data_IF_160960024061
#
_entry.id   IF_160960024061
#
_cell.length_a   1.000
_cell.length_b   1.000
_cell.length_c   1.000
_cell.angle_alpha   90.00
_cell.angle_beta   90.00
_cell.angle_gamma   90.00
#
_symmetry.space_group_name_H-M   'P 1'
#
loop_
_entity.id
_entity.type
_entity.pdbx_description
1 polymer ?
#
# COMPACT_ATOMS: atom_id res chain seq x y z
N UNK A 1 -18.08 -9.25 16.26
CA UNK A 1 -17.79 -9.27 15.23
C UNK A 1 -18.53 -8.47 14.39
N UNK A 2 -18.07 -7.50 13.47
CA UNK A 2 -18.83 -5.84 12.89
C UNK A 2 -18.18 -7.05 11.31
N UNK A 3 -19.10 -8.26 10.82
CA UNK A 3 -19.21 -7.96 10.04
C UNK A 3 -20.19 -7.15 8.76
N UNK A 4 -18.95 -6.03 8.21
CA UNK A 4 -19.89 -5.44 7.37
C UNK A 4 -21.02 -5.84 6.24
N UNK A 5 -22.15 -5.29 6.55
CA UNK A 5 -23.14 -5.97 5.53
C UNK A 5 -22.49 -6.06 4.25
N UNK A 6 -22.65 -6.91 3.40
CA UNK A 6 -22.32 -6.88 2.04
C UNK A 6 -23.20 -6.07 1.14
N UNK A 7 -22.04 -5.06 0.22
CA UNK A 7 -22.73 -4.30 -0.99
C UNK A 7 -22.70 -5.14 -1.84
N UNK A 8 -24.39 -5.51 -2.34
CA UNK A 8 -23.77 -5.87 -3.84
C UNK A 8 -24.01 -4.99 -4.73
N UNK A 9 -22.74 -5.20 -5.56
CA UNK A 9 -22.01 -4.47 -6.70
C UNK A 9 -22.59 -5.33 -8.23
N UNK A 10 -23.12 -4.45 -9.07
CA UNK A 10 -23.44 -5.46 -10.32
C UNK A 10 -21.76 -4.84 -11.14
N UNK A 11 -21.23 -5.91 -12.26
CA UNK A 11 -20.23 -6.11 -13.09
C UNK A 11 -21.06 -5.06 -14.55
N UNK A 12 -20.94 -3.96 -14.59
CA UNK A 12 -20.48 -3.56 -15.42
C UNK A 12 -20.23 -3.86 -16.82
N UNK A 13 -20.04 -3.10 -18.04
CA UNK A 13 -19.68 -3.66 -19.45
C UNK A 13 -18.14 -3.79 -18.93
N UNK A 14 -17.45 -4.76 -19.79
CA UNK A 14 -15.84 -4.99 -20.06
C UNK A 14 -14.99 -4.57 -18.57
N UNK A 15 -15.90 -5.17 -17.14
CA UNK A 15 -15.31 -5.82 -15.97
C UNK A 15 -15.58 -4.22 -15.10
N UNK A 16 -16.54 -2.96 -15.71
CA UNK A 16 -16.33 -1.97 -14.55
C UNK A 16 -17.11 -1.94 -13.52
N UNK A 17 -16.73 -1.91 -12.25
CA UNK A 17 -17.74 -2.08 -10.48
C UNK A 17 -17.31 -0.72 -10.35
N UNK A 18 -19.20 -0.56 -10.52
CA UNK A 18 -19.37 1.19 -9.33
C UNK A 18 -19.33 0.84 -8.13
N UNK A 19 -18.64 1.52 -7.55
CA UNK A 19 -18.66 1.39 -5.55
C UNK A 19 -19.48 2.87 -5.16
N UNK A 20 -20.04 1.69 -4.49
CA UNK A 20 -21.40 2.68 -3.75
C UNK A 20 -20.72 3.85 -3.08
N UNK A 21 -21.93 4.52 -2.88
CA UNK A 21 -20.67 5.60 -2.61
C UNK A 21 -20.81 6.08 -0.88
N UNK A 22 -21.46 4.74 0.04
CA UNK A 22 -20.87 4.40 1.86
C UNK A 22 -19.48 3.68 1.21
N UNK A 23 -19.03 2.83 0.37
CA UNK A 23 -17.79 2.54 0.23
C UNK A 23 -17.11 2.96 0.01
N UNK A 24 -17.32 4.63 -1.04
CA UNK A 24 -16.32 5.64 -1.53
C UNK A 24 -15.95 6.56 -0.12
N UNK A 25 -16.93 6.69 0.84
CA UNK A 25 -17.01 7.64 2.11
C UNK A 25 -16.24 6.52 2.72
N UNK A 26 -16.35 5.69 3.55
CA UNK A 26 -15.35 4.38 4.59
C UNK A 26 -14.45 4.49 4.07
N UNK A 27 -13.88 4.47 2.66
CA UNK A 27 -12.74 3.94 2.22
C UNK A 27 -11.78 5.49 2.10
N UNK A 28 -12.75 6.58 2.30
CA UNK A 28 -11.92 8.04 1.51
C UNK A 28 -11.69 8.24 0.06
N UNK A 29 -12.04 7.68 -0.31
CA UNK A 29 -11.91 7.65 -2.12
C UNK A 29 -11.75 9.10 -2.59
N UNK A 30 -11.41 9.37 -3.43
CA UNK A 30 -11.66 10.70 -4.45
C UNK A 30 -11.64 10.20 -5.48
N UNK A 31 -12.40 10.83 -7.15
CA UNK A 31 -12.10 10.85 -8.01
C UNK A 31 -11.03 10.84 -8.68
N UNK A 32 -10.24 10.10 -9.21
CA UNK A 32 -8.82 9.69 -9.81
C UNK A 32 -8.11 9.10 -8.50
N UNK A 33 -8.35 8.93 -7.81
CA UNK A 33 -7.38 7.95 -6.50
C UNK A 33 -7.57 6.56 -7.40
N UNK A 34 -6.05 5.96 -7.35
CA UNK A 34 -5.55 4.89 -8.19
C UNK A 34 -6.01 3.80 -6.90
N UNK A 35 -6.53 2.66 -7.46
CA UNK A 35 -6.98 1.37 -6.39
C UNK A 35 -6.13 -0.07 -6.75
N UNK A 36 -5.18 -0.75 -5.50
CA UNK A 36 -4.88 -1.66 -5.84
C UNK A 36 -6.17 -3.18 -5.54
N UNK A 37 -6.35 -3.82 -6.67
CA UNK A 37 -7.14 -5.04 -6.42
C UNK A 37 -5.80 -6.29 -6.22
N UNK A 38 -6.03 -7.29 -5.46
CA UNK A 38 -5.35 -8.22 -5.50
C UNK A 38 -6.83 -9.66 -5.16
N UNK A 39 -6.32 -10.70 -6.32
CA UNK A 39 -7.22 -11.80 -5.90
C UNK A 39 -6.49 -12.41 -4.64
N UNK A 40 -7.02 -13.02 -4.01
CA UNK A 40 -6.69 -14.04 -2.53
C UNK A 40 -7.00 -15.60 -2.88
N UNK A 41 -6.48 -16.12 -2.42
CA UNK A 41 -6.28 -17.85 -2.59
C UNK A 41 -7.51 -18.35 -2.26
N UNK A 42 -8.81 -17.20 -1.14
CA UNK A 42 -9.71 -18.42 -1.20
C UNK A 42 -10.84 -17.65 -2.27
N UNK A 43 -10.14 -16.65 -3.65
CA UNK A 43 -11.18 -16.39 -4.65
C UNK A 43 -12.05 -14.69 -4.51
N UNK A 44 -11.22 -14.37 -3.28
CA UNK A 44 -12.17 -13.17 -2.99
C UNK A 44 -11.23 -11.57 -3.75
N UNK A 45 -11.63 -11.39 -3.68
CA UNK A 45 -11.26 -10.20 -4.01
C UNK A 45 -10.69 -8.62 -3.25
N UNK A 46 -9.91 -8.35 -2.85
CA UNK A 46 -9.32 -7.03 -2.05
C UNK A 46 -8.80 -6.29 -2.51
N UNK A 47 -9.56 -4.66 -2.00
CA UNK A 47 -9.25 -4.01 -2.66
C UNK A 47 -8.35 -3.05 -1.49
N UNK A 48 -7.64 -2.02 -1.80
CA UNK A 48 -6.98 -1.42 -0.90
C UNK A 48 -6.56 -0.06 -1.85
N UNK A 49 -6.63 1.05 -0.90
CA UNK A 49 -5.92 2.69 -1.70
C UNK A 49 -4.25 2.52 -1.14
N UNK A 50 -3.48 2.66 -2.16
CA UNK A 50 -1.82 3.21 -1.99
C UNK A 50 -2.09 3.32 -0.45
N UNK A 51 -2.42 4.37 0.15
CA UNK A 51 -1.97 5.24 1.42
C UNK A 51 -2.34 3.34 2.42
N UNK A 52 -3.55 3.12 1.72
CA UNK A 52 -3.55 1.86 3.39
C UNK A 52 -2.44 0.90 3.08
N UNK A 53 -1.97 0.70 1.61
CA UNK A 53 -0.86 -0.16 1.48
C UNK A 53 0.81 -0.13 1.92
N UNK A 54 1.01 1.41 1.85
CA UNK A 54 1.65 2.19 2.75
C UNK A 54 1.77 1.88 4.55
N UNK A 55 0.35 2.06 4.61
CA UNK A 55 0.28 1.66 6.20
C UNK A 55 0.63 0.57 6.29
N UNK A 56 -0.10 -0.44 5.60
CA UNK A 56 0.18 -2.10 6.56
C UNK A 56 0.90 -2.66 6.46
N UNK A 57 2.13 -1.98 5.24
CA UNK A 57 3.48 -1.95 5.23
C UNK A 57 4.45 -1.70 6.16
N UNK A 58 4.07 -0.59 6.78
CA UNK A 58 4.77 0.87 7.38
C UNK A 58 4.98 0.01 8.95
N UNK A 59 6.47 -0.65 8.96
CA UNK A 59 6.61 -1.21 10.11
C UNK A 59 7.20 -2.75 10.16
N UNK A 60 7.03 -2.78 8.80
CA UNK A 60 6.79 -4.72 8.55
C UNK A 60 8.39 -5.09 8.81
N UNK A 61 9.44 -4.17 8.43
CA UNK A 61 10.80 -4.29 8.94
C UNK A 61 11.01 -3.45 10.56
N UNK A 62 10.16 -3.29 11.20
CA UNK A 62 10.29 -3.18 12.83
C UNK A 62 10.89 -4.20 13.19
N UNK A 63 10.28 -5.53 13.52
CA UNK A 63 10.80 -6.27 14.04
C UNK A 63 12.44 -6.91 13.46
N UNK A 64 12.33 -6.41 12.51
CA UNK A 64 14.04 -7.01 12.09
C UNK A 64 15.26 -6.18 12.35
N UNK A 65 14.24 -4.84 12.55
CA UNK A 65 15.20 -3.44 12.82
C UNK A 65 15.61 -3.46 14.03
N UNK A 66 15.01 -4.07 15.27
CA UNK A 66 14.98 -3.65 16.36
C UNK A 66 14.79 -2.14 17.18
N UNK A 67 16.43 -1.61 17.86
CA UNK A 67 16.43 -0.32 17.64
C UNK A 67 17.14 0.47 16.94
N UNK A 68 16.94 0.03 15.78
CA UNK A 68 18.39 0.63 14.84
C UNK A 68 17.59 1.40 13.98
N UNK A 69 17.79 2.13 13.48
CA UNK A 69 17.64 2.69 11.73
C UNK A 69 17.69 2.27 10.51
N UNK A 70 17.20 1.12 10.18
CA UNK A 70 17.74 0.32 8.91
C UNK A 70 17.80 2.01 7.88
N UNK A 71 16.90 2.87 7.65
CA UNK A 71 16.95 4.25 7.21
C UNK A 71 18.01 4.67 7.38
N UNK A 72 18.79 5.14 8.40
CA UNK A 72 19.69 6.00 8.75
C UNK A 72 20.95 5.16 8.32
N UNK A 73 21.29 3.70 8.50
CA UNK A 73 22.11 2.41 7.93
C UNK A 73 22.18 2.92 6.18
N UNK A 74 21.11 3.26 5.55
CA UNK A 74 21.40 2.95 4.27
C UNK A 74 21.72 4.76 4.03
N UNK A 75 21.47 5.61 4.01
CA UNK A 75 21.57 6.60 3.84
C UNK A 75 23.05 6.89 4.39
N UNK A 76 24.02 6.26 5.22
CA UNK A 76 25.39 6.66 5.64
C UNK A 76 25.67 5.68 4.65
N UNK A 77 25.35 4.30 4.32
CA UNK A 77 26.14 3.92 3.15
C UNK A 77 25.99 4.25 2.14
N UNK A 78 25.22 5.09 1.29
CA UNK A 78 24.80 5.78 0.51
C UNK A 78 26.18 6.89 0.29
N UNK A 79 26.01 7.90 1.08
CA UNK A 79 26.79 9.26 1.42
C UNK A 79 28.47 8.86 1.62
N UNK A 80 28.83 7.71 2.18
CA UNK A 80 29.92 6.66 2.30
C UNK A 80 30.72 6.40 0.65
N UNK A 81 29.52 5.84 0.12
CA UNK A 81 29.77 5.80 -1.53
C UNK A 81 29.73 6.79 -1.88
N UNK A 82 29.09 7.57 -1.98
CA UNK A 82 29.12 8.73 -3.15
C UNK A 82 30.74 9.67 -2.75
N UNK A 83 30.55 9.66 -1.44
CA UNK A 83 32.39 9.97 -1.08
C UNK A 83 33.28 9.13 -1.84
N UNK A 84 33.46 8.07 -2.09
CA UNK A 84 34.36 7.17 -2.75
C UNK A 84 34.66 7.19 -3.99
N UNK A 85 33.20 7.32 -4.89
CA UNK A 85 33.20 7.51 -6.09
C UNK A 85 33.67 8.99 -6.61
N UNK A 86 33.32 10.47 -5.65
CA UNK A 86 33.87 11.60 -5.92
C UNK A 86 35.70 11.21 -5.55
N UNK A 87 36.13 10.33 -4.96
CA UNK A 87 37.69 10.60 -4.78
C UNK A 87 38.39 9.49 -5.21
N UNK A 88 37.59 9.19 -6.60
CA UNK A 88 38.58 7.86 -7.59
C UNK A 88 39.07 9.15 -8.97
N UNK A 89 40.19 9.19 -8.90
CA UNK A 89 40.54 10.07 -10.08
C UNK A 89 40.23 9.75 -11.86
#
# INVERSE_FOLDING_TARGET
MLHPEPFRVQLGDRGRLVLPAEIRKLLNLREGDQLLVTVQPDGSLRLMSPRQVVRETRGLYRARAGHRSLADELIAERRTEAKRETQTP
#
